data_IF_181728647109
#
_entry.id   IF_181728647109
#
_cell.length_a   1.000
_cell.length_b   1.000
_cell.length_c   1.000
_cell.angle_alpha   90.00
_cell.angle_beta   90.00
_cell.angle_gamma   90.00
#
_symmetry.space_group_name_H-M   'P 1'
#
loop_
_entity.id
_entity.type
_entity.pdbx_description
1 polymer ?
#
# COMPACT_ATOMS: atom_id res chain seq x y z
N UNK A 1 62.46 -29.04 -22.18
CA UNK A 1 62.76 -28.61 -23.75
C UNK A 1 61.46 -28.14 -24.50
N UNK A 2 61.65 -27.04 -25.06
CA UNK A 2 60.74 -26.55 -26.13
C UNK A 2 59.35 -25.74 -25.60
N UNK A 3 60.18 -24.40 -26.42
CA UNK A 3 58.69 -23.77 -25.99
C UNK A 3 58.00 -23.65 -27.46
N UNK A 4 56.85 -22.81 -27.32
CA UNK A 4 56.09 -22.14 -28.74
C UNK A 4 55.08 -21.32 -27.71
N UNK A 5 55.40 -19.87 -27.87
CA UNK A 5 55.43 -18.85 -28.62
C UNK A 5 54.06 -19.01 -29.38
N UNK A 6 52.93 -17.53 -28.96
CA UNK A 6 51.66 -18.21 -29.66
C UNK A 6 51.88 -16.58 -30.17
N UNK A 7 51.88 -16.03 -31.41
CA UNK A 7 52.14 -15.23 -32.17
C UNK A 7 50.86 -14.01 -31.94
N UNK A 8 51.40 -12.97 -31.88
CA UNK A 8 50.66 -11.64 -32.53
C UNK A 8 49.96 -11.38 -33.99
N UNK A 9 48.91 -11.27 -34.32
CA UNK A 9 47.73 -10.75 -35.36
C UNK A 9 47.79 -9.47 -35.02
N UNK A 10 48.16 -8.09 -34.82
CA UNK A 10 47.42 -7.49 -35.15
C UNK A 10 46.40 -7.23 -36.27
N UNK A 11 45.18 -7.19 -36.20
CA UNK A 11 44.42 -6.09 -37.60
C UNK A 11 43.54 -5.52 -36.80
N UNK A 12 43.99 -4.36 -37.59
CA UNK A 12 43.48 -2.87 -37.45
C UNK A 12 41.57 -2.89 -38.05
N UNK A 13 41.23 -2.09 -37.89
CA UNK A 13 40.20 -1.51 -38.54
C UNK A 13 38.55 -1.83 -37.84
N UNK A 14 38.14 -0.88 -37.60
CA UNK A 14 36.99 -0.04 -37.93
C UNK A 14 36.51 0.72 -36.80
N UNK A 15 36.44 2.42 -37.27
CA UNK A 15 36.45 3.21 -36.54
C UNK A 15 34.23 3.13 -36.51
N UNK A 16 33.67 2.89 -35.18
CA UNK A 16 32.54 2.65 -34.42
C UNK A 16 32.39 4.36 -33.61
N UNK A 17 31.91 5.33 -33.69
CA UNK A 17 30.76 5.61 -32.97
C UNK A 17 31.16 6.35 -31.94
N UNK A 18 30.95 7.54 -31.63
CA UNK A 18 31.01 8.35 -30.25
C UNK A 18 29.31 8.26 -30.09
N UNK A 19 28.83 7.10 -29.45
CA UNK A 19 27.43 7.37 -29.07
C UNK A 19 27.73 7.61 -27.67
N UNK A 20 27.43 8.83 -26.52
CA UNK A 20 27.08 8.77 -25.18
C UNK A 20 26.12 7.98 -24.74
N UNK A 21 26.44 6.70 -23.86
CA UNK A 21 25.28 6.02 -24.07
C UNK A 21 24.78 6.77 -22.32
N UNK A 22 23.33 7.51 -22.78
CA UNK A 22 22.48 7.65 -21.76
C UNK A 22 22.36 6.63 -21.09
N UNK A 23 23.14 6.18 -19.97
CA UNK A 23 22.46 5.01 -18.76
C UNK A 23 20.79 5.33 -18.49
N UNK A 24 19.72 4.79 -19.25
CA UNK A 24 18.74 5.05 -18.84
C UNK A 24 18.25 4.62 -17.85
N UNK A 25 18.03 5.86 -16.35
CA UNK A 25 17.90 5.28 -15.41
C UNK A 25 16.14 5.21 -15.48
N UNK A 26 15.94 3.83 -15.57
CA UNK A 26 14.05 3.83 -15.59
C UNK A 26 13.81 2.58 -14.98
N UNK A 27 14.80 1.96 -13.53
CA UNK A 27 14.07 1.06 -12.76
C UNK A 27 13.87 1.64 -11.15
N UNK A 28 13.76 2.76 -10.87
CA UNK A 28 12.99 3.24 -9.68
C UNK A 28 12.19 3.03 -9.13
N UNK A 29 11.22 4.04 -10.52
CA UNK A 29 10.29 4.40 -9.95
C UNK A 29 9.28 3.67 -10.31
N UNK A 30 9.50 2.30 -11.36
CA UNK A 30 8.43 1.07 -11.39
C UNK A 30 8.00 0.29 -10.07
N UNK A 31 8.58 0.26 -8.85
CA UNK A 31 8.47 -1.06 -8.23
C UNK A 31 7.33 -0.61 -6.76
N UNK A 32 7.22 0.97 -6.87
CA UNK A 32 6.26 1.57 -5.71
C UNK A 32 4.81 1.97 -6.76
N UNK A 33 4.28 1.81 -7.83
CA UNK A 33 3.43 2.44 -8.93
C UNK A 33 2.88 0.92 -8.70
N UNK A 34 3.60 0.03 -9.04
CA UNK A 34 3.26 -1.25 -9.16
C UNK A 34 2.70 -1.79 -8.07
N UNK A 35 2.50 -1.86 -6.63
CA UNK A 35 2.62 -1.93 -5.92
C UNK A 35 1.10 -1.61 -5.25
N UNK A 36 0.89 0.10 -5.67
CA UNK A 36 -0.46 0.08 -5.01
C UNK A 36 -1.64 0.04 -6.18
N UNK A 37 -2.88 -0.02 -5.67
CA UNK A 37 -4.03 0.32 -6.47
C UNK A 37 -4.42 1.39 -7.09
N UNK A 38 -5.12 1.65 -8.41
CA UNK A 38 -5.41 2.79 -8.61
C UNK A 38 -5.95 3.58 -7.72
N UNK A 39 -6.64 3.17 -7.30
CA UNK A 39 -7.36 3.71 -6.20
C UNK A 39 -6.54 4.11 -5.19
N UNK A 40 -5.62 3.59 -4.46
CA UNK A 40 -4.57 3.97 -4.00
C UNK A 40 -3.45 5.61 -4.20
N UNK A 41 -3.49 5.21 -6.00
CA UNK A 41 -2.40 6.25 -6.17
C UNK A 41 -3.53 7.47 -6.59
N UNK A 42 -4.67 7.18 -6.81
CA UNK A 42 -5.19 8.57 -6.47
C UNK A 42 -5.48 9.09 -5.48
N UNK A 43 -5.72 8.44 -4.48
CA UNK A 43 -5.61 9.17 -3.22
C UNK A 43 -4.08 9.37 -2.94
N UNK A 44 -3.27 9.07 -3.37
CA UNK A 44 -1.64 9.59 -3.35
C UNK A 44 -2.02 11.11 -4.13
N UNK A 45 -2.33 11.30 -5.30
CA UNK A 45 -2.40 12.43 -5.69
C UNK A 45 -2.95 13.48 -4.76
N UNK A 46 -4.34 13.31 -4.03
CA UNK A 46 -5.02 13.91 -3.20
C UNK A 46 -4.25 14.28 -2.47
N UNK A 47 -3.13 13.21 -1.59
CA UNK A 47 -2.64 13.44 -0.28
C UNK A 47 -0.75 14.49 -0.55
N UNK A 48 -0.64 14.55 -2.34
CA UNK A 48 0.37 15.81 -2.94
C UNK A 48 -0.40 16.59 -2.50
N UNK A 49 -1.57 17.21 -3.79
CA UNK A 49 -2.62 18.14 -4.24
C UNK A 49 -2.78 18.94 -2.24
N UNK A 50 -3.42 18.20 -1.58
CA UNK A 50 -3.59 18.52 -0.49
C UNK A 50 -2.47 18.86 0.62
N UNK A 51 -1.20 19.02 0.32
CA UNK A 51 0.14 18.88 0.95
C UNK A 51 0.22 18.46 2.40
N UNK A 52 -0.42 17.01 2.13
CA UNK A 52 -0.25 16.45 3.62
C UNK A 52 1.08 15.79 4.12
N UNK A 53 1.89 15.58 3.40
CA UNK A 53 3.74 15.44 3.05
C UNK A 53 4.15 16.80 4.24
N UNK A 54 3.83 17.97 3.76
CA UNK A 54 4.51 19.14 4.90
C UNK A 54 4.32 18.76 6.39
N UNK A 55 3.68 17.98 6.95
CA UNK A 55 3.22 17.86 7.96
C UNK A 55 3.20 16.16 8.55
N UNK A 56 3.10 15.17 7.64
CA UNK A 56 2.64 13.87 8.07
C UNK A 56 4.28 13.13 6.74
N UNK A 57 4.50 12.06 7.81
CA UNK A 57 5.21 11.50 6.96
C UNK A 57 4.95 9.78 6.40
N UNK A 58 5.85 9.28 5.90
CA UNK A 58 4.98 7.96 5.35
C UNK A 58 5.90 7.12 4.86
N UNK A 59 6.61 6.59 6.51
CA UNK A 59 7.64 5.46 6.82
C UNK A 59 8.77 6.24 7.33
N UNK A 60 9.15 6.70 7.54
CA UNK A 60 9.88 7.07 8.82
C UNK A 60 9.54 8.13 9.56
N UNK A 61 8.67 8.09 10.58
CA UNK A 61 9.27 9.06 11.60
C UNK A 61 10.25 10.05 12.08
N UNK A 62 10.12 11.15 11.35
CA UNK A 62 11.40 11.97 12.24
C UNK A 62 10.83 12.52 13.77
N UNK A 63 11.86 12.65 14.28
CA UNK A 63 11.88 12.96 15.79
C UNK A 63 11.43 14.11 16.61
N UNK A 64 11.72 15.07 14.96
CA UNK A 64 10.78 16.36 15.29
C UNK A 64 9.69 16.40 14.10
N UNK A 65 8.91 15.54 13.82
CA UNK A 65 7.99 15.34 13.02
C UNK A 65 6.53 15.90 13.68
N UNK A 66 5.94 17.24 12.75
CA UNK A 66 4.62 17.99 13.50
C UNK A 66 3.55 17.18 13.46
N UNK A 67 3.38 16.01 12.90
CA UNK A 67 2.56 15.40 12.74
C UNK A 67 2.66 13.94 12.44
N UNK A 68 2.14 12.74 13.01
CA UNK A 68 2.12 11.37 12.95
C UNK A 68 2.66 10.31 11.66
N UNK A 69 3.72 9.71 11.58
CA UNK A 69 3.85 8.99 10.49
C UNK A 69 2.76 7.93 10.19
N UNK A 70 2.34 8.16 8.72
CA UNK A 70 0.92 7.59 8.26
C UNK A 70 1.21 5.97 7.81
N UNK A 71 2.32 6.04 7.98
CA UNK A 71 2.33 4.28 7.80
C UNK A 71 2.38 3.44 9.23
N UNK A 72 2.77 4.11 10.25
CA UNK A 72 2.26 3.26 11.31
C UNK A 72 1.28 2.04 11.09
N UNK A 73 0.97 1.22 11.67
CA UNK A 73 0.38 0.24 11.70
C UNK A 73 -1.09 0.77 11.93
N UNK A 74 -0.86 1.67 13.40
CA UNK A 74 -2.11 2.25 13.90
C UNK A 74 -3.07 2.60 13.16
N UNK A 75 -1.97 3.94 12.55
CA UNK A 75 -3.22 4.55 11.96
C UNK A 75 -3.37 4.27 10.46
N UNK A 76 -2.65 3.32 10.08
CA UNK A 76 -2.49 2.64 8.67
C UNK A 76 -3.39 1.60 8.26
N UNK A 77 -3.65 0.87 9.46
CA UNK A 77 -4.43 -0.48 9.38
C UNK A 77 -5.89 -0.06 9.73
N UNK A 78 -6.38 1.04 10.33
CA UNK A 78 -7.61 1.48 10.67
C UNK A 78 -8.38 2.41 9.68
N UNK A 79 -8.72 1.97 8.04
CA UNK A 79 -9.43 2.75 6.98
C UNK A 79 -10.12 3.34 7.91
N UNK A 80 -11.15 3.04 8.83
CA UNK A 80 -12.22 3.93 9.53
C UNK A 80 -12.03 4.58 10.28
N UNK A 81 -11.04 4.34 11.39
CA UNK A 81 -9.95 5.83 11.69
C UNK A 81 -9.93 7.20 10.90
N UNK A 82 -9.51 6.85 10.15
CA UNK A 82 -8.77 7.66 8.75
C UNK A 82 -9.95 8.28 8.20
N UNK A 83 -11.37 7.48 7.86
CA UNK A 83 -12.36 8.00 7.11
C UNK A 83 -12.85 9.38 8.10
N UNK A 84 -12.72 8.69 9.63
CA UNK A 84 -13.80 9.10 10.32
C UNK A 84 -12.67 10.41 10.70
N UNK A 85 -11.72 10.57 11.18
CA UNK A 85 -10.58 11.73 11.85
C UNK A 85 -10.59 12.38 10.38
N UNK A 86 -10.35 12.15 9.01
CA UNK A 86 -10.50 13.75 8.21
C UNK A 86 -12.21 13.99 8.12
N UNK A 87 -13.43 13.12 8.00
CA UNK A 87 -14.35 14.07 8.23
C UNK A 87 -14.73 15.02 9.29
N UNK A 88 -14.06 14.98 10.79
CA UNK A 88 -13.94 15.53 11.81
C UNK A 88 -12.46 16.45 12.31
N UNK A 89 -11.69 16.34 11.64
CA UNK A 89 -10.58 17.16 11.13
C UNK A 89 -10.53 18.48 11.97
N UNK A 90 -11.36 19.56 11.51
CA UNK A 90 -11.48 20.47 12.28
C UNK A 90 -11.98 20.70 13.79
N UNK A 91 -11.93 19.70 14.72
CA UNK A 91 -12.34 19.05 15.95
C UNK A 91 -10.69 18.58 16.08
N UNK A 92 -9.32 18.92 15.51
CA UNK A 92 -8.07 18.12 15.99
C UNK A 92 -7.19 19.09 16.22
N UNK A 93 -6.30 18.83 16.26
CA UNK A 93 -4.95 19.66 16.35
C UNK A 93 -4.59 19.64 14.70
N UNK A 94 -4.78 18.95 13.58
CA UNK A 94 -4.78 19.07 12.21
C UNK A 94 -5.36 20.52 12.03
N UNK A 95 -4.96 20.47 10.43
CA UNK A 95 -4.93 22.05 10.27
C UNK A 95 -6.67 21.87 9.60
N UNK A 96 -7.69 22.47 9.56
CA UNK A 96 -9.08 22.14 8.80
C UNK A 96 -8.80 21.89 7.38
N UNK A 97 -8.89 20.96 6.91
CA UNK A 97 -8.42 20.91 5.15
C UNK A 97 -10.23 20.54 4.49
N UNK A 98 -10.55 21.21 3.68
CA UNK A 98 -11.71 20.89 2.36
C UNK A 98 -11.06 19.59 1.97
N UNK A 99 -11.71 18.62 2.45
CA UNK A 99 -11.95 17.36 1.73
C UNK A 99 -13.44 16.98 1.38
N UNK A 100 -13.57 16.49 -0.15
CA UNK A 100 -15.25 15.89 -0.57
C UNK A 100 -15.22 14.20 0.12
N UNK A 101 -16.08 13.61 0.27
CA UNK A 101 -16.26 12.11 0.22
C UNK A 101 -15.22 11.74 -0.32
N UNK A 102 -15.58 11.77 -1.36
CA UNK A 102 -14.20 10.78 -2.35
C UNK A 102 -12.56 11.42 -2.10
N UNK A 103 -12.52 12.37 -1.35
CA UNK A 103 -11.19 12.47 -1.15
C UNK A 103 -11.06 11.89 -0.21
N UNK A 104 -11.38 11.75 0.74
CA UNK A 104 -11.83 10.95 2.10
C UNK A 104 -11.64 9.70 1.86
N UNK A 105 -12.41 9.36 1.20
CA UNK A 105 -12.12 7.52 0.86
C UNK A 105 -10.76 6.89 0.14
N UNK A 106 -10.18 7.74 -1.08
CA UNK A 106 -9.32 7.99 -1.71
C UNK A 106 -7.91 7.70 -1.05
N UNK A 107 -7.60 8.83 0.10
CA UNK A 107 -6.41 9.07 0.75
C UNK A 107 -6.83 8.03 2.31
N UNK A 108 -7.98 7.42 2.72
CA UNK A 108 -7.66 6.06 3.23
C UNK A 108 -7.65 4.99 2.73
N UNK A 109 -7.45 4.67 1.20
CA UNK A 109 -6.85 3.57 0.69
C UNK A 109 -5.15 4.21 0.55
N UNK A 110 -5.18 5.37 0.09
CA UNK A 110 -3.89 5.66 -0.24
C UNK A 110 -2.84 5.04 1.56
N UNK A 111 -3.69 5.45 2.81
CA UNK A 111 -2.67 5.40 3.63
C UNK A 111 -2.75 4.02 4.40
N UNK A 112 -4.13 2.91 3.92
CA UNK A 112 -4.16 1.64 3.93
C UNK A 112 -3.05 0.82 3.14
N UNK A 113 -2.17 1.57 2.13
CA UNK A 113 -1.96 0.46 1.76
C UNK A 113 -0.35 0.91 1.81
N UNK A 114 0.11 1.88 2.19
CA UNK A 114 1.38 2.18 3.09
C UNK A 114 1.42 1.65 4.08
N UNK A 115 0.53 0.79 4.77
CA UNK A 115 0.75 -0.35 5.92
C UNK A 115 1.37 -1.68 4.77
N UNK A 116 0.42 -1.84 4.09
CA UNK A 116 0.57 -3.15 3.41
C UNK A 116 2.09 -3.00 2.87
N UNK A 117 2.04 -2.04 1.92
CA UNK A 117 3.92 -1.51 0.87
C UNK A 117 5.17 -2.25 2.20
N UNK A 118 4.79 -2.27 3.67
CA UNK A 118 5.84 -2.20 4.53
C UNK A 118 5.59 -3.34 5.11
N UNK A 119 4.48 -4.15 5.43
CA UNK A 119 3.91 -5.37 6.00
C UNK A 119 3.49 -6.66 5.10
N UNK A 120 3.66 -6.41 4.05
CA UNK A 120 2.75 -7.38 3.25
C UNK A 120 3.60 -8.70 3.16
N UNK A 121 2.59 -9.65 4.00
CA UNK A 121 2.90 -10.95 3.89
C UNK A 121 2.69 -12.09 3.01
N UNK A 122 1.79 -11.53 2.30
CA UNK A 122 0.73 -12.31 0.90
C UNK A 122 0.92 -11.23 -0.24
N UNK A 123 0.93 -11.82 -1.40
CA UNK A 123 1.40 -11.23 -2.78
C UNK A 123 0.14 -11.27 -3.25
N UNK A 124 -0.53 -9.73 -3.62
CA UNK A 124 -1.56 -9.67 -4.62
C UNK A 124 -2.30 -11.11 -5.50
N UNK A 125 -1.56 -11.55 -5.98
CA UNK A 125 -0.96 -12.83 -6.95
C UNK A 125 -1.63 -13.94 -5.77
N UNK A 126 -1.59 -14.03 -4.65
CA UNK A 126 -1.51 -15.70 -4.02
C UNK A 126 -2.75 -15.25 -3.14
N UNK A 127 -3.26 -14.13 -3.41
CA UNK A 127 -4.68 -14.03 -2.05
C UNK A 127 -5.91 -14.52 -2.42
N UNK A 128 -6.72 -14.99 -1.13
CA UNK A 128 -7.75 -15.22 -1.53
C UNK A 128 -8.35 -14.65 -0.58
N UNK A 129 -8.73 -13.70 -0.44
CA UNK A 129 -9.34 -12.73 0.73
C UNK A 129 -8.60 -11.60 0.77
N UNK A 130 -9.48 -10.61 1.21
CA UNK A 130 -8.64 -9.57 1.75
C UNK A 130 -8.97 -9.07 3.29
N UNK A 131 -7.69 -8.23 3.92
CA UNK A 131 -8.64 -7.85 5.59
C UNK A 131 -9.99 -6.93 5.30
N UNK A 132 -10.92 -6.93 5.80
CA UNK A 132 -11.60 -5.92 5.68
C UNK A 132 -11.54 -4.73 7.01
N UNK A 133 -10.44 -4.32 7.33
CA UNK A 133 -9.90 -3.39 8.44
C UNK A 133 -9.03 -2.27 7.65
N UNK A 134 -8.28 -3.11 6.89
CA UNK A 134 -7.07 -2.35 5.87
C UNK A 134 -6.72 -2.85 4.25
N UNK A 135 -7.31 -3.85 3.81
CA UNK A 135 -7.56 -3.74 2.91
C UNK A 135 -6.46 -4.85 2.10
N UNK A 136 -5.61 -5.07 3.15
CA UNK A 136 -4.42 -6.23 2.74
C UNK A 136 -4.86 -7.29 2.72
N UNK A 137 -4.08 -7.57 1.24
CA UNK A 137 -4.47 -9.18 0.45
C UNK A 137 -4.08 -10.11 1.82
N UNK A 138 -4.65 -11.29 1.97
CA UNK A 138 -5.13 -12.32 2.58
C UNK A 138 -5.06 -13.77 2.43
N UNK A 139 -4.14 -14.39 2.83
CA UNK A 139 -4.72 -16.19 2.50
C UNK A 139 -5.78 -16.85 3.68
N UNK A 140 -6.45 -17.30 2.91
CA UNK A 140 -7.11 -17.62 4.28
C UNK A 140 -6.72 -19.00 5.05
N UNK A 141 -5.92 -19.76 4.08
CA UNK A 141 -5.61 -21.00 4.93
C UNK A 141 -4.24 -20.13 5.94
N UNK A 142 -3.68 -19.65 5.65
CA UNK A 142 -2.45 -18.58 6.77
C UNK A 142 -3.38 -18.36 7.82
N UNK A 143 -4.56 -17.40 7.45
CA UNK A 143 -5.28 -16.47 8.79
C UNK A 143 -6.01 -17.34 9.14
N UNK A 144 -6.29 -19.00 8.69
CA UNK A 144 -6.53 -20.00 9.72
C UNK A 144 -6.18 -20.39 10.64
N UNK A 145 -4.72 -20.94 9.98
CA UNK A 145 -3.53 -21.27 10.72
C UNK A 145 -3.00 -20.20 11.84
N UNK A 146 -3.44 -19.25 11.58
CA UNK A 146 -2.30 -18.30 12.74
C UNK A 146 -3.82 -17.75 13.90
N UNK A 147 -4.74 -18.20 13.69
CA UNK A 147 -6.07 -17.84 14.13
C UNK A 147 -6.47 -16.25 14.41
N UNK A 148 -6.70 -15.99 12.88
CA UNK A 148 -6.44 -14.22 11.93
C UNK A 148 -7.93 -14.59 11.61
N UNK A 149 -9.05 -14.82 12.49
CA UNK A 149 -10.20 -14.89 11.57
C UNK A 149 -11.52 -14.66 12.56
N UNK A 150 -12.66 -14.20 11.94
CA UNK A 150 -13.98 -14.18 13.00
C UNK A 150 -15.13 -14.60 12.02
N UNK A 151 -16.02 -15.30 12.44
CA UNK A 151 -17.31 -15.74 12.24
C UNK A 151 -18.31 -14.89 12.39
N UNK A 152 -18.96 -14.04 11.34
CA UNK A 152 -19.58 -12.40 11.41
C UNK A 152 -21.07 -12.58 10.88
N UNK A 153 -22.00 -13.01 11.13
CA UNK A 153 -23.53 -12.72 10.28
C UNK A 153 -23.30 -14.33 9.74
N UNK A 154 -22.72 -14.92 9.73
CA UNK A 154 -22.82 -16.08 9.06
C UNK A 154 -21.59 -16.29 7.83
N UNK A 155 -20.84 -15.53 7.54
CA UNK A 155 -19.55 -15.14 6.67
C UNK A 155 -18.46 -14.63 8.02
N UNK A 156 -17.32 -15.94 7.03
CA UNK A 156 -15.90 -15.59 7.65
C UNK A 156 -15.10 -14.72 7.19
N UNK A 157 -14.58 -13.72 8.26
CA UNK A 157 -13.53 -12.70 7.71
C UNK A 157 -12.20 -12.93 8.26
N UNK A 158 -11.44 -12.71 7.04
CA UNK A 158 -9.95 -13.40 7.66
C UNK A 158 -8.79 -11.96 7.72
N UNK A 159 -8.04 -12.13 8.44
CA UNK A 159 -7.19 -10.74 8.78
C UNK A 159 -5.69 -10.98 8.59
N UNK A 160 -5.25 -9.82 8.01
CA UNK A 160 -3.72 -9.97 7.96
C UNK A 160 -2.40 -9.68 9.94
N UNK A 161 -3.35 -9.29 10.51
CA UNK A 161 -2.72 -9.27 12.10
C UNK A 161 -3.74 -9.53 13.21
N UNK A 162 -3.20 -9.45 14.08
CA UNK A 162 -3.88 -9.72 15.55
C UNK A 162 -4.86 -8.05 15.24
N UNK A 163 -4.07 -6.84 15.68
CA UNK A 163 -4.66 -5.39 15.71
C UNK A 163 -5.74 -5.38 14.55
N UNK A 164 -5.76 -5.86 13.50
CA UNK A 164 -7.06 -5.64 12.40
C UNK A 164 -8.07 -6.88 12.93
N UNK A 165 -7.87 -7.76 13.52
CA UNK A 165 -8.76 -8.52 14.40
C UNK A 165 -9.53 -8.02 15.47
N UNK A 166 -8.54 -7.51 16.24
CA UNK A 166 -9.06 -7.09 17.70
C UNK A 166 -9.97 -5.41 17.03
N UNK A 167 -9.75 -4.37 16.42
CA UNK A 167 -10.49 -3.64 15.79
C UNK A 167 -11.58 -3.80 14.90
N UNK A 168 -11.25 -4.53 14.37
CA UNK A 168 -12.75 -5.59 13.62
C UNK A 168 -13.91 -5.45 14.94
N UNK A 169 -13.47 -6.31 15.79
CA UNK A 169 -14.35 -6.94 16.59
C UNK A 169 -15.13 -5.98 17.67
N UNK A 170 -14.82 -4.68 17.80
CA UNK A 170 -15.04 -3.60 18.56
C UNK A 170 -16.30 -2.94 17.46
N UNK A 171 -16.10 -2.64 16.36
CA UNK A 171 -17.32 -2.36 15.40
C UNK A 171 -17.56 -3.00 14.37
N UNK A 172 -17.76 -4.60 13.86
CA UNK A 172 -17.70 -5.46 13.09
C UNK A 172 -18.80 -4.81 11.85
N UNK A 173 -19.82 -4.01 12.40
CA UNK A 173 -21.12 -3.75 11.02
C UNK A 173 -20.15 -2.38 10.64
N UNK A 174 -19.67 -1.74 11.07
CA UNK A 174 -19.03 -0.18 10.33
C UNK A 174 -17.65 -0.80 9.31
N UNK A 175 -16.81 -1.66 10.00
CA UNK A 175 -15.75 -2.41 9.14
C UNK A 175 -16.31 -2.74 7.67
N UNK A 176 -17.63 -4.11 8.02
CA UNK A 176 -18.16 -4.53 7.20
C UNK A 176 -18.69 -3.67 5.69
N UNK A 177 -19.18 -2.70 6.57
CA UNK A 177 -20.02 -1.10 5.56
C UNK A 177 -18.62 -0.95 4.37
N UNK A 178 -17.37 -0.26 5.32
CA UNK A 178 -16.52 0.16 4.61
C UNK A 178 -15.72 -0.52 3.57
N UNK A 179 -15.75 -2.03 3.76
CA UNK A 179 -15.47 -3.38 3.12
C UNK A 179 -16.06 -3.10 2.19
N UNK A 180 -17.49 -3.02 2.38
CA UNK A 180 -18.78 -3.53 0.61
C UNK A 180 -18.42 -2.56 -0.03
N UNK A 181 -18.58 -0.76 0.69
CA UNK A 181 -18.25 0.19 -0.50
C UNK A 181 -16.50 0.20 -1.30
N UNK A 182 -15.42 -0.55 -0.51
CA UNK A 182 -14.26 -0.57 -0.53
C UNK A 182 -14.52 -1.18 -2.43
N UNK A 183 -15.12 -2.91 -1.94
CA UNK A 183 -15.03 -4.10 -3.18
C UNK A 183 -15.74 -3.44 -4.61
N UNK A 184 -17.06 -2.25 -4.06
CA UNK A 184 -17.72 -1.61 -4.58
C UNK A 184 -16.62 -0.33 -5.73
N UNK A 185 -16.02 0.37 -4.98
CA UNK A 185 -14.86 0.78 -5.85
C UNK A 185 -13.95 0.69 -6.20
N UNK A 186 -13.80 -1.18 -6.16
CA UNK A 186 -12.59 -2.00 -6.85
C UNK A 186 -13.43 -2.38 -8.29
N UNK A 187 -14.36 -2.23 -8.38
CA UNK A 187 -15.57 -2.83 -9.77
C UNK A 187 -15.65 -3.69 -9.64
N UNK A 188 -16.26 -4.34 -8.34
CA UNK A 188 -17.29 -5.77 -7.96
C UNK A 188 -17.38 -6.56 -8.41
N UNK A 189 -15.32 -7.14 -9.19
CA UNK A 189 -15.50 -8.35 -9.16
C UNK A 189 -15.06 -8.97 -8.24
N UNK A 190 -14.98 -8.70 -6.81
CA UNK A 190 -14.01 -9.13 -5.78
C UNK A 190 -15.17 -10.01 -5.14
N UNK A 191 -16.85 -9.94 -5.77
CA UNK A 191 -17.74 -11.00 -5.59
C UNK A 191 -17.63 -12.30 -5.55
N UNK A 192 -16.64 -12.37 -6.27
CA UNK A 192 -15.91 -13.84 -6.48
C UNK A 192 -15.31 -15.04 -5.04
N UNK A 193 -15.26 -14.11 -4.04
CA UNK A 193 -14.75 -14.23 -3.10
C UNK A 193 -15.77 -14.77 -1.65
N UNK A 194 -16.74 -15.51 -1.81
CA UNK A 194 -17.69 -16.26 -1.37
C UNK A 194 -17.36 -17.54 -1.41
#
# INVERSE_FOLDING_TARGET
MKTARFRWMVLAGLSFGLLAGCVRQKERASSVSARFSALALQGKRVFEEKHCAECHTTGTARADSVAPDLSNPFLANDSMFVQTHLKFVERTKMPPLKLSDKEIRLLSYYVAELHRAQNETVSEAEADARCPVCYAPVKKEKALADDLFVSYLGTHYYFECEQCLETFRQAPEAFIELFRQYESDMGGDGAAMR
#
